data_IF_088198631019
#
_entry.id   IF_088198631019
#
_cell.length_a   1.000
_cell.length_b   1.000
_cell.length_c   1.000
_cell.angle_alpha   90.00
_cell.angle_beta   90.00
_cell.angle_gamma   90.00
#
_symmetry.space_group_name_H-M   'P 1'
#
loop_
_entity.id
_entity.type
_entity.pdbx_description
1 polymer ?
#
# COMPACT_ATOMS: atom_id res chain seq x y z
N UNK A 1 -64.98 2.76 12.59
CA UNK A 1 -64.71 3.12 13.12
C UNK A 1 -63.19 3.31 13.05
N UNK A 2 -62.03 3.92 12.44
CA UNK A 2 -61.02 4.25 12.82
C UNK A 2 -60.04 5.62 11.79
N UNK A 3 -61.23 6.50 11.38
CA UNK A 3 -60.70 8.14 10.74
C UNK A 3 -60.71 8.75 11.80
N UNK A 4 -60.72 8.80 13.28
CA UNK A 4 -60.75 9.72 13.89
C UNK A 4 -59.52 10.34 14.61
N UNK A 5 -58.06 9.22 14.52
CA UNK A 5 -57.22 9.96 15.41
C UNK A 5 -55.92 10.08 14.92
N UNK A 6 -55.89 10.13 13.25
CA UNK A 6 -54.64 10.90 12.40
C UNK A 6 -54.86 12.26 12.53
N UNK A 7 -55.95 13.14 13.06
CA UNK A 7 -56.47 14.32 13.18
C UNK A 7 -55.61 15.57 14.32
N UNK A 8 -55.08 14.67 15.14
CA UNK A 8 -55.20 15.55 16.56
C UNK A 8 -53.64 15.62 17.14
N UNK A 9 -52.50 14.99 16.03
CA UNK A 9 -50.73 15.04 16.52
C UNK A 9 -50.47 15.88 15.65
N UNK A 10 -50.97 16.99 14.58
CA UNK A 10 -50.45 17.62 13.39
C UNK A 10 -50.44 19.46 14.39
N UNK A 11 -51.40 19.56 15.25
CA UNK A 11 -51.80 20.96 15.66
C UNK A 11 -51.00 21.57 17.18
N UNK A 12 -50.35 20.55 17.85
CA UNK A 12 -49.78 20.80 19.05
C UNK A 12 -48.18 21.33 19.08
N UNK A 13 -47.61 21.28 17.74
CA UNK A 13 -45.65 21.63 17.54
C UNK A 13 -46.10 22.85 16.76
N UNK A 14 -46.61 23.61 16.87
CA UNK A 14 -46.47 25.43 16.36
C UNK A 14 -45.27 26.01 17.44
N UNK A 15 -44.53 25.52 18.06
CA UNK A 15 -43.82 26.36 19.19
C UNK A 15 -43.13 27.67 18.07
N UNK A 16 -43.82 28.61 18.20
CA UNK A 16 -42.89 30.26 17.59
C UNK A 16 -41.66 30.30 18.15
N UNK A 17 -40.56 30.05 17.08
CA UNK A 17 -39.35 30.17 17.18
C UNK A 17 -39.31 31.60 16.52
N UNK A 18 -38.63 32.58 17.09
CA UNK A 18 -38.17 34.14 17.02
C UNK A 18 -37.05 33.84 16.21
N UNK A 19 -37.38 34.00 14.50
CA UNK A 19 -37.09 33.66 13.10
C UNK A 19 -36.22 35.12 12.69
N UNK A 20 -35.61 35.56 13.86
CA UNK A 20 -34.73 36.90 13.37
C UNK A 20 -33.01 36.93 13.47
N UNK A 21 -32.65 35.94 14.31
CA UNK A 21 -31.27 36.21 14.91
C UNK A 21 -30.12 35.31 14.17
N UNK A 22 -30.57 34.60 13.42
CA UNK A 22 -29.93 33.37 12.84
C UNK A 22 -30.16 33.55 11.42
N UNK A 23 -30.55 34.49 10.70
CA UNK A 23 -30.21 34.69 9.16
C UNK A 23 -29.37 35.81 9.40
N UNK A 24 -29.41 37.32 10.16
CA UNK A 24 -28.25 38.13 10.14
C UNK A 24 -26.46 37.10 10.37
N UNK A 25 -26.19 36.43 11.31
CA UNK A 25 -25.05 36.25 11.64
C UNK A 25 -24.78 35.09 10.12
N UNK A 26 -25.71 34.23 9.25
CA UNK A 26 -24.99 33.88 8.48
C UNK A 26 -25.12 34.40 7.16
N UNK A 27 -25.53 35.76 7.25
CA UNK A 27 -25.98 36.59 5.63
C UNK A 27 -24.08 37.43 5.93
N UNK A 28 -24.17 37.62 7.24
CA UNK A 28 -22.44 38.20 7.90
C UNK A 28 -21.55 37.58 7.17
N UNK A 29 -21.60 36.31 7.57
CA UNK A 29 -20.32 34.77 7.46
C UNK A 29 -19.98 35.33 5.88
N UNK A 30 -21.30 34.96 5.17
CA UNK A 30 -21.30 35.02 3.17
C UNK A 30 -20.87 36.12 2.89
N UNK A 31 -21.32 37.32 3.50
CA UNK A 31 -20.61 38.90 3.20
C UNK A 31 -19.07 39.04 3.15
N UNK A 32 -18.76 38.39 4.40
CA UNK A 32 -17.33 38.53 4.98
C UNK A 32 -16.60 37.57 3.80
N UNK A 33 -17.05 35.82 3.50
CA UNK A 33 -16.51 35.28 2.48
C UNK A 33 -16.18 35.90 0.84
N UNK A 34 -17.40 36.53 0.39
CA UNK A 34 -17.56 37.65 -0.87
C UNK A 34 -16.73 38.54 -0.54
N UNK A 35 -16.09 39.36 0.26
CA UNK A 35 -15.25 40.19 0.71
C UNK A 35 -14.05 39.80 0.80
N UNK A 36 -13.26 38.68 1.09
CA UNK A 36 -12.27 37.66 1.67
C UNK A 36 -11.88 37.05 -0.21
N UNK A 37 -13.16 36.64 -1.32
CA UNK A 37 -12.71 36.28 -2.33
C UNK A 37 -12.29 37.67 -3.01
N UNK A 38 -13.28 38.85 -2.76
CA UNK A 38 -12.90 39.66 -3.74
C UNK A 38 -11.29 40.43 -3.22
N UNK A 39 -10.81 40.46 -2.08
CA UNK A 39 -9.81 41.00 -1.66
C UNK A 39 -8.53 40.38 -2.33
N UNK A 40 -8.73 38.29 -2.14
CA UNK A 40 -7.79 37.76 -3.48
C UNK A 40 -7.54 37.96 -4.68
N UNK A 41 -9.06 38.21 -5.52
CA UNK A 41 -8.92 38.87 -6.84
C UNK A 41 -8.33 40.46 -6.68
N UNK A 42 -8.16 40.96 -6.03
CA UNK A 42 -7.15 42.53 -6.32
C UNK A 42 -5.99 42.24 -6.25
N UNK A 43 -5.32 41.42 -5.28
CA UNK A 43 -3.45 41.64 -5.04
C UNK A 43 -3.49 41.08 -6.25
N UNK A 44 -2.38 41.94 -7.35
CA UNK A 44 -1.69 41.91 -8.35
C UNK A 44 -0.53 40.49 -7.79
N UNK A 45 -0.53 39.39 -8.82
CA UNK A 45 0.72 38.12 -8.74
C UNK A 45 2.11 39.47 -8.91
N UNK A 46 2.73 39.15 -8.14
CA UNK A 46 3.88 39.41 -7.90
C UNK A 46 4.71 38.61 -8.96
N UNK A 47 5.26 39.03 -9.76
CA UNK A 47 6.59 38.94 -10.55
C UNK A 47 6.59 37.62 -10.21
N UNK A 48 6.85 36.46 -10.82
CA UNK A 48 8.01 35.45 -10.16
C UNK A 48 9.46 36.13 -10.43
N UNK A 49 10.03 36.59 -9.15
CA UNK A 49 11.39 36.88 -9.72
C UNK A 49 12.33 34.77 -9.83
N UNK A 50 12.32 34.73 -11.34
CA UNK A 50 13.70 34.39 -12.11
C UNK A 50 14.25 34.98 -11.50
N UNK A 51 15.31 34.38 -10.68
CA UNK A 51 17.04 34.26 -10.44
C UNK A 51 17.69 33.32 -11.77
N UNK A 52 18.03 34.00 -12.58
CA UNK A 52 18.80 33.34 -13.56
C UNK A 52 20.47 33.47 -12.78
N UNK A 53 20.77 32.39 -12.23
CA UNK A 53 22.24 32.27 -11.99
C UNK A 53 23.10 32.69 -13.31
N UNK A 54 24.07 33.03 -13.29
CA UNK A 54 24.75 33.86 -14.19
C UNK A 54 26.36 32.35 -14.03
N UNK A 55 26.31 31.90 -14.44
CA UNK A 55 26.97 30.56 -14.54
C UNK A 55 28.71 31.27 -14.56
N UNK A 56 29.19 31.56 -13.66
CA UNK A 56 30.42 32.12 -13.33
C UNK A 56 31.20 30.98 -13.82
N UNK A 57 31.82 30.50 -15.17
CA UNK A 57 33.12 29.28 -15.10
C UNK A 57 34.36 28.78 -14.05
N UNK A 58 34.20 27.46 -13.90
CA UNK A 58 35.60 27.07 -13.74
C UNK A 58 35.65 25.48 -13.93
N UNK A 59 36.88 25.70 -15.29
CA UNK A 59 36.87 24.14 -15.57
C UNK A 59 37.30 23.47 -14.65
N UNK A 60 36.86 22.40 -14.04
CA UNK A 60 37.49 21.27 -13.77
C UNK A 60 36.57 20.20 -14.52
N UNK A 61 37.57 19.43 -15.51
CA UNK A 61 36.97 18.17 -16.49
C UNK A 61 36.63 17.40 -15.39
N UNK A 62 35.53 16.65 -14.74
CA UNK A 62 35.43 15.67 -14.32
C UNK A 62 34.88 14.82 -15.13
N UNK A 63 35.09 13.81 -15.56
CA UNK A 63 34.64 12.67 -16.72
C UNK A 63 33.39 12.40 -16.64
N UNK A 64 32.34 13.15 -17.24
CA UNK A 64 31.38 13.04 -17.96
C UNK A 64 30.88 10.96 -18.33
N UNK A 65 30.51 10.17 -17.57
CA UNK A 65 29.78 9.41 -18.10
C UNK A 65 28.71 9.99 -19.32
N UNK A 66 29.08 9.64 -20.08
CA UNK A 66 28.04 9.82 -21.48
C UNK A 66 26.83 8.97 -21.12
N UNK A 67 25.81 9.63 -20.72
CA UNK A 67 24.43 8.62 -20.76
C UNK A 67 24.33 8.72 -21.88
N UNK A 68 24.74 7.74 -22.65
CA UNK A 68 24.41 7.76 -24.21
C UNK A 68 22.88 7.72 -24.37
N UNK A 69 22.52 8.71 -24.91
CA UNK A 69 20.77 8.58 -24.92
C UNK A 69 20.36 8.18 -26.47
N UNK A 70 20.57 6.68 -26.28
CA UNK A 70 20.03 5.89 -27.21
C UNK A 70 19.23 6.45 -27.73
N UNK A 71 18.92 7.09 -28.65
CA UNK A 71 17.98 7.22 -29.97
C UNK A 71 17.79 5.91 -30.63
N UNK A 72 16.67 5.33 -29.97
CA UNK A 72 16.57 4.06 -30.51
C UNK A 72 15.11 3.75 -31.70
N UNK A 73 15.64 4.32 -32.79
CA UNK A 73 14.77 4.12 -33.83
C UNK A 73 14.06 2.49 -33.87
N UNK A 74 13.08 2.09 -32.75
CA UNK A 74 12.93 0.65 -33.26
C UNK A 74 12.28 0.17 -33.98
N UNK A 75 13.13 -0.71 -34.99
CA UNK A 75 12.75 -1.64 -36.12
C UNK A 75 12.51 -2.65 -35.39
N UNK A 76 11.12 -2.88 -36.00
CA UNK A 76 10.32 -4.07 -34.88
C UNK A 76 11.61 -5.69 -36.25
N UNK A 77 11.64 -5.34 -37.10
CA UNK A 77 12.50 -6.74 -37.86
C UNK A 77 13.97 -6.49 -37.32
N UNK A 78 14.27 -5.93 -37.51
CA UNK A 78 15.61 -5.91 -36.61
C UNK A 78 15.65 -6.40 -35.33
N UNK A 79 14.82 -6.24 -34.38
CA UNK A 79 14.87 -6.90 -32.98
C UNK A 79 14.46 -8.41 -33.51
N UNK A 80 12.95 -8.65 -34.88
CA UNK A 80 13.26 -10.51 -34.58
C UNK A 80 14.38 -10.89 -35.39
N UNK A 81 14.47 -9.93 -36.28
CA UNK A 81 16.23 -10.89 -36.45
C UNK A 81 17.32 -11.08 -35.85
N UNK A 82 17.37 -9.95 -34.85
CA UNK A 82 18.43 -10.13 -33.55
C UNK A 82 18.07 -11.07 -33.17
N UNK A 83 17.09 -11.52 -32.60
CA UNK A 83 16.15 -12.60 -31.77
C UNK A 83 16.54 -13.93 -32.58
N UNK A 84 16.42 -13.82 -33.79
CA UNK A 84 16.57 -15.49 -34.41
C UNK A 84 18.00 -15.84 -34.60
N UNK A 85 18.88 -14.66 -34.65
CA UNK A 85 20.36 -14.84 -34.75
C UNK A 85 20.43 -15.24 -33.21
N UNK A 86 20.18 -15.53 -32.26
CA UNK A 86 20.67 -15.08 -30.58
C UNK A 86 21.72 -13.98 -30.51
N UNK A 87 21.69 -12.80 -31.22
CA UNK A 87 22.55 -11.64 -31.08
C UNK A 87 21.94 -10.82 -30.22
N UNK A 88 20.73 -11.15 -29.93
CA UNK A 88 19.93 -10.08 -28.76
C UNK A 88 20.59 -9.74 -27.90
N UNK A 89 21.60 -8.63 -27.60
CA UNK A 89 21.50 -7.90 -26.74
C UNK A 89 20.43 -7.34 -26.19
N UNK A 90 20.51 -7.79 -24.41
CA UNK A 90 18.92 -7.68 -23.76
C UNK A 90 18.58 -6.59 -23.62
N UNK A 91 18.60 -6.25 -24.94
CA UNK A 91 17.80 -4.19 -24.75
C UNK A 91 16.58 -4.70 -23.75
N UNK A 92 16.73 -3.96 -22.69
CA UNK A 92 15.70 -3.67 -21.62
C UNK A 92 14.63 -2.92 -21.87
N UNK A 93 13.53 -3.26 -22.29
CA UNK A 93 12.01 -2.81 -22.48
C UNK A 93 12.17 -1.63 -21.61
N UNK A 94 11.74 -0.59 -21.66
CA UNK A 94 11.51 0.46 -20.66
C UNK A 94 10.11 -0.09 -19.86
N UNK A 95 10.25 -0.48 -18.72
CA UNK A 95 8.74 -1.26 -18.26
C UNK A 95 8.37 0.28 -17.46
N UNK A 96 8.68 1.69 -17.45
CA UNK A 96 8.16 2.40 -17.24
C UNK A 96 7.11 2.97 -18.27
N UNK A 97 7.99 3.21 -19.09
CA UNK A 97 7.32 3.38 -20.31
C UNK A 97 5.68 2.63 -20.78
N UNK A 98 6.28 0.83 -20.73
CA UNK A 98 4.97 0.27 -20.90
C UNK A 98 4.09 0.05 -20.17
N UNK A 99 4.14 -0.16 -19.44
CA UNK A 99 3.39 -0.14 -17.71
C UNK A 99 2.26 1.20 -17.69
N UNK A 100 3.46 2.74 -18.29
CA UNK A 100 2.20 3.85 -18.75
C UNK A 100 1.32 3.43 -19.98
N UNK A 101 1.92 3.17 -20.62
CA UNK A 101 1.13 2.64 -22.15
C UNK A 101 0.09 2.03 -21.92
N UNK A 102 0.04 0.97 -21.21
CA UNK A 102 -1.03 0.07 -21.24
C UNK A 102 -1.79 0.79 -20.51
N UNK A 103 -1.45 1.22 -19.09
CA UNK A 103 -2.70 2.01 -18.62
C UNK A 103 -3.80 3.31 -19.27
N UNK A 104 -2.85 4.51 -19.74
CA UNK A 104 -3.26 5.15 -20.56
C UNK A 104 -3.99 4.90 -21.90
N UNK A 105 -4.20 3.38 -22.63
CA UNK A 105 -4.91 3.14 -23.63
C UNK A 105 -5.77 2.41 -23.50
N UNK A 106 -6.47 1.87 -21.86
CA UNK A 106 -6.98 1.32 -21.66
C UNK A 106 -7.35 -0.27 -21.63
N UNK A 107 -5.60 -0.63 -21.54
CA UNK A 107 -5.61 -2.36 -22.15
C UNK A 107 -5.84 -2.79 -21.22
N UNK A 108 -5.72 -2.81 -19.83
CA UNK A 108 -6.00 -3.73 -18.84
C UNK A 108 -7.68 -4.08 -18.82
N UNK A 109 -7.57 -5.48 -18.50
CA UNK A 109 -8.50 -6.02 -18.00
C UNK A 109 -8.72 -7.15 -16.88
N UNK A 110 -9.73 -6.83 -15.80
CA UNK A 110 -9.90 -7.71 -14.69
C UNK A 110 -10.16 -9.04 -15.23
N UNK A 111 -9.68 -9.15 -14.16
CA UNK A 111 -9.82 -11.47 -14.61
C UNK A 111 -10.34 -11.22 -12.84
N UNK A 112 -11.55 -11.57 -12.12
CA UNK A 112 -11.95 -11.83 -10.69
C UNK A 112 -11.65 -12.80 -10.18
N UNK A 113 -10.77 -12.89 -9.08
CA UNK A 113 -10.14 -14.58 -8.37
C UNK A 113 -11.29 -14.70 -7.40
N UNK A 114 -11.85 -15.76 -7.53
CA UNK A 114 -13.22 -16.38 -6.87
C UNK A 114 -12.17 -17.21 -5.14
N UNK A 115 -12.12 -16.24 -4.81
CA UNK A 115 -11.94 -17.10 -3.10
C UNK A 115 -12.36 -18.04 -1.97
N UNK A 116 -13.53 -18.14 -2.51
CA UNK A 116 -14.85 -18.73 -2.15
C UNK A 116 -14.71 -18.15 -0.21
N UNK A 117 -15.46 -19.41 0.44
CA UNK A 117 -15.18 -18.00 2.31
C UNK A 117 -14.08 -18.21 2.94
N UNK A 118 -13.93 -16.78 2.18
CA UNK A 118 -11.95 -16.35 3.18
C UNK A 118 -12.70 -14.76 3.19
N UNK A 119 -12.34 -13.51 4.67
CA UNK A 119 -12.27 -12.65 4.87
C UNK A 119 -11.20 -12.24 4.13
N UNK A 120 -11.19 -10.71 4.31
CA UNK A 120 -10.06 -9.53 3.53
C UNK A 120 -9.07 -9.97 3.62
N UNK A 121 -9.00 -9.50 2.17
CA UNK A 121 -6.71 -9.86 1.88
C UNK A 121 -6.44 -8.32 1.94
N UNK A 122 -5.53 -8.61 3.07
CA UNK A 122 -4.78 -7.10 3.54
C UNK A 122 -3.56 -6.80 2.76
N UNK A 123 -2.68 -8.01 2.29
CA UNK A 123 -1.12 -7.75 1.62
C UNK A 123 -0.83 -8.55 0.83
N UNK A 124 -0.45 -8.20 -0.27
CA UNK A 124 0.03 -9.27 -1.35
C UNK A 124 1.16 -8.92 -2.24
N UNK A 125 1.64 -9.49 -2.44
CA UNK A 125 3.52 -9.42 -3.67
C UNK A 125 3.13 -10.59 -4.90
N UNK A 126 3.93 -10.28 -5.61
CA UNK A 126 4.26 -11.20 -6.83
C UNK A 126 5.48 -12.40 -6.34
N UNK A 127 5.57 -13.73 -6.39
CA UNK A 127 6.29 -14.40 -6.19
C UNK A 127 7.57 -14.45 -7.24
N UNK A 128 6.53 -14.44 -8.36
CA UNK A 128 7.34 -14.89 -9.89
C UNK A 128 6.31 -14.54 -10.62
N UNK A 129 6.61 -14.76 -12.25
CA UNK A 129 5.88 -13.94 -13.39
C UNK A 129 4.32 -14.70 -13.08
N UNK A 130 4.11 -15.85 -12.60
CA UNK A 130 2.76 -16.91 -12.19
C UNK A 130 1.97 -17.13 -11.51
N UNK A 131 2.95 -16.85 -9.85
CA UNK A 131 2.32 -16.60 -8.69
C UNK A 131 1.87 -15.34 -7.86
N UNK A 132 1.26 -15.21 -6.90
CA UNK A 132 0.86 -14.06 -5.92
C UNK A 132 0.58 -14.36 -5.07
N UNK A 133 1.38 -14.17 -4.04
CA UNK A 133 1.22 -14.47 -2.83
C UNK A 133 0.27 -13.40 -1.73
N UNK A 134 -0.67 -13.78 -0.98
CA UNK A 134 -1.44 -12.80 -0.41
C UNK A 134 -1.59 -13.09 1.35
N UNK A 135 -1.61 -12.56 1.94
CA UNK A 135 -2.51 -12.49 3.32
C UNK A 135 -3.82 -11.95 3.55
N UNK A 136 -4.65 -12.73 4.43
CA UNK A 136 -6.14 -12.88 4.69
C UNK A 136 -6.09 -12.09 6.50
N UNK A 137 -7.47 -12.00 6.29
CA UNK A 137 -8.04 -11.50 7.76
C UNK A 137 -8.32 -12.53 8.92
N UNK A 138 -8.57 -13.80 8.18
CA UNK A 138 -8.68 -15.11 8.68
C UNK A 138 -7.16 -15.70 8.91
N UNK A 139 -5.99 -14.97 8.62
CA UNK A 139 -4.50 -15.50 9.36
C UNK A 139 -4.52 -16.25 8.40
N UNK A 140 -5.11 -16.67 6.74
CA UNK A 140 -4.51 -17.50 5.91
C UNK A 140 -3.84 -17.21 5.03
N UNK A 141 -2.43 -17.42 4.73
CA UNK A 141 -1.25 -17.66 3.71
C UNK A 141 -1.91 -18.09 2.53
N UNK A 142 -2.38 -17.66 1.27
CA UNK A 142 -2.67 -17.99 0.35
C UNK A 142 -1.53 -17.82 -1.35
N UNK A 143 -1.61 -18.78 -2.26
CA UNK A 143 -0.82 -18.15 -3.35
C UNK A 143 -1.74 -18.82 -4.57
N UNK A 144 -1.98 -17.40 -5.16
CA UNK A 144 -2.82 -17.85 -6.84
C UNK A 144 -1.68 -18.17 -8.06
N UNK A 145 -2.09 -18.87 -8.81
CA UNK A 145 -0.97 -19.04 -9.74
C UNK A 145 -2.18 -18.82 -11.03
N UNK A 146 -1.80 -17.57 -11.55
CA UNK A 146 -2.81 -17.05 -12.69
C UNK A 146 -2.85 -18.30 -13.75
N UNK A 147 -1.70 -19.19 -13.92
CA UNK A 147 -1.80 -19.52 -15.47
C UNK A 147 -2.58 -20.89 -15.16
N UNK A 148 -2.57 -21.45 -14.11
CA UNK A 148 -3.78 -22.91 -13.45
C UNK A 148 -5.11 -22.07 -12.77
N UNK A 149 -4.78 -20.79 -12.41
CA UNK A 149 -6.34 -20.12 -11.95
C UNK A 149 -6.51 -20.95 -10.63
N UNK A 150 -5.79 -21.18 -10.17
CA UNK A 150 -5.84 -22.11 -8.38
C UNK A 150 -4.99 -21.21 -7.76
N UNK A 151 -5.90 -21.56 -6.23
CA UNK A 151 -5.96 -21.03 -5.19
C UNK A 151 -4.87 -22.12 -4.67
N UNK A 152 -4.06 -21.78 -3.60
CA UNK A 152 -3.47 -22.51 -2.70
C UNK A 152 -3.07 -22.54 -1.43
N UNK A 153 -3.32 -23.03 -0.80
CA UNK A 153 -3.11 -22.59 0.45
C UNK A 153 -1.29 -22.90 1.19
N UNK A 154 -1.00 -21.92 1.77
CA UNK A 154 0.66 -22.38 2.63
C UNK A 154 0.10 -22.69 4.16
N UNK A 155 0.77 -23.34 4.65
CA UNK A 155 0.36 -23.53 6.12
C UNK A 155 1.23 -22.15 7.00
N UNK A 156 0.13 -21.73 7.83
CA UNK A 156 1.54 -20.57 8.67
C UNK A 156 1.97 -21.68 9.69
N UNK A 157 3.25 -21.02 10.16
CA UNK A 157 4.19 -21.57 10.93
C UNK A 157 3.37 -20.99 12.32
N UNK A 158 3.27 -21.98 13.15
CA UNK A 158 3.25 -21.82 14.86
C UNK A 158 4.51 -23.02 15.38
N UNK A 159 4.67 -21.93 16.28
CA UNK A 159 5.29 -22.97 17.51
C UNK A 159 4.77 -23.73 18.62
N UNK A 160 5.14 -24.69 18.62
CA UNK A 160 4.27 -25.70 19.44
C UNK A 160 4.09 -25.79 21.00
N UNK A 161 5.43 -24.73 21.42
CA UNK A 161 5.37 -24.24 23.05
C UNK A 161 5.41 -23.15 23.32
N UNK A 162 4.55 -22.28 22.64
CA UNK A 162 3.90 -20.74 22.80
C UNK A 162 2.44 -21.29 23.75
N UNK A 163 3.06 -21.19 25.45
CA UNK A 163 1.82 -21.07 26.18
C UNK A 163 1.12 -19.74 26.53
N UNK A 164 1.45 -18.65 25.06
CA UNK A 164 0.94 -17.75 25.10
C UNK A 164 -0.55 -17.52 24.14
N UNK A 165 -1.71 -16.96 24.46
CA UNK A 165 -3.23 -17.07 24.14
C UNK A 165 -2.37 -16.64 23.03
N UNK A 166 -3.43 -17.57 21.64
CA UNK A 166 -3.00 -16.71 20.30
C UNK A 166 -3.71 -15.72 20.13
N UNK A 167 -3.45 -14.72 19.36
CA UNK A 167 -3.75 -13.25 18.91
C UNK A 167 -4.21 -13.26 17.13
N UNK A 168 -5.07 -13.62 17.06
CA UNK A 168 -5.83 -13.77 16.00
C UNK A 168 -6.22 -12.28 15.13
N UNK A 169 -5.79 -12.18 14.24
CA UNK A 169 -5.42 -10.53 13.52
C UNK A 169 -5.43 -10.80 12.26
N UNK A 170 -5.08 -11.55 11.84
CA UNK A 170 -4.86 -11.63 10.23
C UNK A 170 -3.52 -11.66 9.69
N UNK A 171 -2.86 -12.13 8.73
CA UNK A 171 -2.03 -11.43 7.97
C UNK A 171 -1.98 -9.69 7.36
N UNK A 172 -1.07 -9.18 8.22
CA UNK A 172 -1.54 -7.46 7.56
C UNK A 172 -0.27 -7.39 6.71
N UNK A 173 1.06 -8.22 7.00
CA UNK A 173 2.35 -7.52 5.86
C UNK A 173 2.90 -8.59 5.37
N UNK A 174 3.52 -8.65 4.15
CA UNK A 174 4.25 -9.88 3.14
C UNK A 174 5.38 -8.91 2.94
N UNK A 175 6.37 -9.54 2.54
CA UNK A 175 7.57 -8.68 2.23
C UNK A 175 8.22 -9.88 1.42
N UNK A 176 9.36 -9.26 0.99
CA UNK A 176 10.07 -10.38 -0.18
C UNK A 176 11.39 -9.66 -0.15
N UNK A 177 12.58 -10.32 0.63
CA UNK A 177 14.28 -10.12 0.41
C UNK A 177 14.19 -9.29 -0.58
N UNK A 178 15.67 -8.41 -0.76
CA UNK A 178 15.82 -8.00 -2.00
C UNK A 178 16.42 -9.17 -3.18
N UNK A 179 16.87 -9.85 -2.73
CA UNK A 179 17.40 -10.97 -3.52
C UNK A 179 16.27 -12.14 -3.96
N UNK A 180 15.21 -11.44 -3.44
CA UNK A 180 13.85 -12.32 -3.59
C UNK A 180 14.22 -14.16 -2.96
N UNK A 181 15.21 -14.64 -1.79
CA UNK A 181 14.91 -15.71 -1.31
C UNK A 181 14.38 -16.02 -0.43
N UNK A 182 13.83 -14.89 0.33
CA UNK A 182 12.88 -15.19 1.51
C UNK A 182 11.49 -14.12 1.41
N UNK A 183 10.63 -15.11 1.86
CA UNK A 183 9.49 -14.32 2.13
C UNK A 183 8.66 -14.36 3.55
N UNK A 184 9.08 -12.95 4.15
CA UNK A 184 8.58 -12.47 5.15
C UNK A 184 7.43 -12.75 5.44
N UNK A 185 6.32 -12.98 6.54
CA UNK A 185 5.22 -12.61 6.76
C UNK A 185 4.63 -12.84 8.28
N UNK A 186 3.40 -12.81 8.94
CA UNK A 186 3.13 -12.97 9.82
C UNK A 186 3.10 -14.44 10.26
N UNK A 187 2.99 -15.00 11.33
CA UNK A 187 3.00 -16.45 11.89
C UNK A 187 1.09 -16.66 11.97
N UNK A 188 1.64 -18.23 12.63
CA UNK A 188 -0.08 -18.47 13.38
C UNK A 188 -0.58 -17.45 14.14
N UNK A 189 0.26 -16.94 14.92
CA UNK A 189 0.30 -15.62 16.01
C UNK A 189 0.59 -14.75 15.41
N UNK A 190 -0.15 -13.82 15.25
CA UNK A 190 -0.47 -12.23 14.36
C UNK A 190 0.27 -11.83 15.17
N UNK A 191 1.45 -12.01 16.46
CA UNK A 191 2.11 -10.83 17.23
C UNK A 191 3.56 -11.69 16.51
N UNK A 192 3.58 -12.29 15.98
CA UNK A 192 5.01 -13.44 15.34
C UNK A 192 5.20 -13.42 14.24
N UNK A 193 6.48 -13.00 13.84
CA UNK A 193 6.83 -13.42 11.67
C UNK A 193 7.28 -14.84 12.00
N UNK A 194 6.80 -15.19 10.38
CA UNK A 194 7.28 -16.19 9.77
C UNK A 194 8.33 -15.82 8.83
N UNK A 195 9.00 -16.42 8.17
CA UNK A 195 10.06 -16.87 7.12
C UNK A 195 10.04 -18.02 6.46
N UNK A 196 9.92 -17.85 5.07
CA UNK A 196 9.49 -18.88 4.14
C UNK A 196 10.57 -18.86 3.03
N UNK A 197 11.37 -19.74 2.60
CA UNK A 197 12.50 -20.22 1.41
C UNK A 197 12.09 -20.33 0.01
N UNK A 198 12.12 -19.05 -0.58
CA UNK A 198 11.87 -19.28 -2.30
C UNK A 198 12.84 -19.68 -3.28
N UNK A 199 12.32 -20.74 -4.49
CA UNK A 199 10.66 -20.68 -4.57
C UNK A 199 10.37 -21.57 -4.07
N UNK A 200 10.29 -22.68 -3.64
CA UNK A 200 9.50 -23.68 -2.67
C UNK A 200 8.45 -23.37 -1.72
N UNK A 201 8.46 -22.28 -0.86
CA UNK A 201 7.98 -21.75 0.57
C UNK A 201 8.26 -23.12 1.46
N UNK A 202 9.52 -23.31 1.41
CA UNK A 202 9.63 -23.95 2.72
C UNK A 202 10.24 -22.96 4.32
N UNK A 203 9.72 -24.17 5.17
CA UNK A 203 9.74 -22.84 6.53
C UNK A 203 11.69 -22.62 6.52
N UNK A 204 11.52 -21.45 7.18
CA UNK A 204 12.56 -21.27 7.78
C UNK A 204 12.99 -20.66 9.15
N UNK A 205 12.14 -20.24 9.81
CA UNK A 205 12.21 -19.77 11.03
C UNK A 205 10.75 -18.77 11.33
N UNK A 206 10.28 -19.09 12.83
CA UNK A 206 9.46 -18.47 13.33
C UNK A 206 10.19 -17.22 14.33
N UNK A 207 9.82 -16.15 14.44
CA UNK A 207 10.43 -15.25 15.36
C UNK A 207 9.12 -14.71 16.87
N UNK A 208 9.62 -14.98 17.65
CA UNK A 208 8.72 -14.79 18.63
C UNK A 208 9.58 -13.70 19.54
N UNK A 209 8.40 -13.12 20.74
CA UNK A 209 8.82 -12.44 21.75
C UNK A 209 9.11 -10.87 21.21
N UNK A 210 9.26 -10.39 19.89
CA UNK A 210 9.05 -9.19 19.64
C UNK A 210 8.14 -8.18 19.56
N UNK A 211 6.81 -9.03 19.74
CA UNK A 211 5.37 -8.01 19.77
C UNK A 211 4.56 -8.05 20.75
N UNK A 212 3.61 -7.80 21.34
CA UNK A 212 2.52 -8.06 22.03
C UNK A 212 1.65 -7.97 21.37
N UNK A 213 1.29 -7.44 19.87
CA UNK A 213 0.17 -6.91 19.16
C UNK A 213 -0.05 -7.49 17.68
N UNK A 214 -0.54 -7.10 16.97
CA UNK A 214 -0.57 -7.59 15.31
C UNK A 214 0.57 -6.67 14.85
N UNK A 215 1.65 -7.72 13.98
CA UNK A 215 2.49 -6.81 13.00
C UNK A 215 1.55 -6.05 11.95
N UNK A 216 1.45 -5.37 11.47
CA UNK A 216 0.95 -4.09 10.84
C UNK A 216 1.64 -4.08 9.50
N UNK A 217 3.64 -3.99 9.62
CA UNK A 217 4.29 -3.75 8.85
C UNK A 217 5.25 -4.30 8.63
N UNK A 218 6.09 -4.71 8.10
CA UNK A 218 7.63 -5.37 7.74
C UNK A 218 8.09 -4.54 6.78
N UNK A 219 9.78 -4.48 6.80
CA UNK A 219 10.69 -4.19 5.58
C UNK A 219 11.84 -4.98 5.91
N UNK A 220 12.25 -5.58 4.92
CA UNK A 220 13.97 -6.25 4.94
C UNK A 220 14.70 -5.01 4.57
N UNK A 221 15.86 -4.64 5.23
CA UNK A 221 16.96 -3.72 5.40
C UNK A 221 17.68 -4.79 3.80
N UNK A 222 18.30 -5.72 4.00
CA UNK A 222 18.88 -6.74 3.25
C UNK A 222 18.29 -8.18 3.22
N UNK A 223 19.41 -9.19 3.00
CA UNK A 223 18.47 -10.87 2.92
C UNK A 223 18.83 -11.22 4.10
N UNK A 224 19.69 -10.87 5.30
CA UNK A 224 19.83 -10.98 6.55
C UNK A 224 18.86 -10.35 7.64
N UNK A 225 18.44 -8.94 6.96
CA UNK A 225 17.87 -8.12 8.51
C UNK A 225 16.64 -7.85 7.91
N UNK A 226 15.36 -8.41 8.79
CA UNK A 226 14.08 -7.95 8.41
C UNK A 226 13.81 -6.92 9.74
N UNK A 227 12.77 -6.04 9.38
CA UNK A 227 12.02 -5.05 10.77
C UNK A 227 11.16 -5.31 10.75
N UNK A 228 10.57 -4.99 12.11
CA UNK A 228 8.44 -5.64 11.93
C UNK A 228 8.27 -4.35 12.96
N UNK A 229 6.89 -4.00 12.41
CA UNK A 229 6.29 -3.02 13.40
C UNK A 229 4.50 -3.22 13.69
N UNK A 230 4.33 -3.19 14.79
CA UNK A 230 2.96 -3.45 15.54
C UNK A 230 2.73 -2.49 15.93
N UNK A 231 1.05 -3.31 15.86
CA UNK A 231 0.11 -2.01 16.51
C UNK A 231 0.08 -2.03 18.03
N UNK A 232 1.15 -2.54 18.96
CA UNK A 232 1.48 -2.45 20.40
C UNK A 232 2.43 -1.38 20.39
N UNK A 233 3.06 -0.19 19.57
CA UNK A 233 3.46 0.64 19.35
C UNK A 233 5.52 0.68 19.21
N UNK A 234 5.43 -0.81 19.10
CA UNK A 234 7.03 -1.53 18.83
C UNK A 234 7.53 -1.70 17.33
N UNK A 235 8.76 -1.26 17.41
CA UNK A 235 9.97 -2.35 16.06
C UNK A 235 10.78 -3.24 16.81
N UNK A 236 10.87 -4.00 15.79
CA UNK A 236 11.61 -5.16 16.45
C UNK A 236 12.42 -5.68 14.89
N UNK A 237 13.77 -5.46 15.06
CA UNK A 237 14.96 -6.24 14.32
C UNK A 237 15.01 -7.40 14.60
N UNK A 238 15.22 -8.25 13.44
CA UNK A 238 15.27 -9.68 13.46
C UNK A 238 16.55 -9.89 12.22
N UNK A 239 17.37 -10.89 13.13
CA UNK A 239 18.64 -11.68 11.72
C UNK A 239 18.12 -12.66 11.53
N UNK A 240 17.61 -13.37 10.30
CA UNK A 240 17.66 -14.60 9.38
C UNK A 240 19.10 -14.71 9.16
N UNK A 241 19.19 -16.13 9.44
CA UNK A 241 20.69 -16.64 9.32
C UNK A 241 20.37 -17.87 8.58
N UNK A 242 20.93 -18.00 7.51
CA UNK A 242 20.58 -19.67 6.77
C UNK A 242 21.36 -20.93 7.45
N UNK A 243 22.26 -20.58 8.50
CA UNK A 243 22.62 -22.07 8.93
C UNK A 243 21.84 -22.34 10.26
N UNK A 244 20.70 -22.04 10.26
CA UNK A 244 19.94 -22.72 11.55
C UNK A 244 19.49 -23.94 10.65
N UNK A 245 19.93 -23.99 9.50
CA UNK A 245 19.33 -25.59 8.80
C UNK A 245 20.13 -27.04 9.21
N UNK A 246 19.98 -26.65 10.13
CA UNK A 246 20.98 -28.55 10.62
C UNK A 246 20.11 -29.41 10.67
N UNK A 247 19.29 -30.00 9.50
CA UNK A 247 18.78 -31.25 9.24
C UNK A 247 19.44 -31.96 10.44
N UNK A 248 18.65 -32.59 11.59
CA UNK A 248 19.39 -33.91 12.06
C UNK A 248 19.64 -35.13 11.15
N UNK A 249 21.09 -35.20 11.20
CA UNK A 249 21.06 -36.45 10.20
C UNK A 249 20.74 -37.94 11.26
N UNK A 250 19.13 -37.94 10.35
CA UNK A 250 19.17 -39.48 9.99
C UNK A 250 18.42 -39.81 11.41
N UNK A 251 16.85 -40.01 10.47
CA UNK A 251 15.91 -40.81 10.99
C UNK A 251 14.27 -40.26 11.00
N UNK A 252 13.69 -40.97 10.15
CA UNK A 252 12.10 -40.71 10.04
C UNK A 252 11.75 -39.79 9.93
N UNK A 253 10.59 -40.05 8.70
CA UNK A 253 9.82 -39.08 8.24
C UNK A 253 9.42 -37.99 9.45
N UNK A 254 10.50 -37.16 9.79
CA UNK A 254 9.82 -35.77 10.70
C UNK A 254 9.59 -34.49 9.83
N UNK A 255 8.18 -33.86 9.99
CA UNK A 255 8.00 -32.76 10.09
C UNK A 255 8.90 -31.71 9.74
N UNK A 256 8.78 -31.04 8.48
CA UNK A 256 9.99 -29.86 8.37
C UNK A 256 10.38 -29.26 9.72
N UNK A 257 11.44 -28.82 10.28
CA UNK A 257 11.77 -28.49 11.37
C UNK A 257 12.19 -27.66 11.16
N UNK A 258 11.62 -26.12 11.66
CA UNK A 258 12.02 -24.70 11.14
C UNK A 258 12.79 -24.54 12.87
N UNK A 259 13.61 -23.21 12.31
CA UNK A 259 14.21 -22.67 13.53
C UNK A 259 13.21 -21.43 14.50
N UNK A 260 13.33 -21.46 15.75
CA UNK A 260 12.51 -20.06 16.71
C UNK A 260 13.96 -19.41 16.76
N UNK A 261 13.58 -17.66 16.05
CA UNK A 261 14.77 -16.70 16.15
C UNK A 261 13.91 -15.97 17.14
N UNK A 262 14.67 -15.20 18.13
CA UNK A 262 14.23 -13.68 19.01
C UNK A 262 14.68 -12.40 18.21
N UNK A 263 13.68 -11.17 18.27
CA UNK A 263 14.68 -10.31 17.81
C UNK A 263 16.05 -9.79 18.54
N UNK A 264 16.70 -9.28 17.49
CA UNK A 264 18.35 -8.47 18.05
C UNK A 264 18.02 -6.96 19.11
N UNK A 265 16.88 -6.41 18.64
CA UNK A 265 16.44 -5.28 19.66
C UNK A 265 15.14 -5.46 18.73
N UNK A 266 14.42 -4.43 20.22
CA UNK A 266 13.29 -4.13 20.18
C UNK A 266 13.27 -2.35 20.76
N UNK A 267 12.29 -1.63 20.19
CA UNK A 267 12.19 0.08 20.44
C UNK A 267 10.77 -0.01 20.41
N UNK A 268 10.56 0.98 21.38
CA UNK A 268 8.84 0.86 21.77
C UNK A 268 9.05 2.79 20.68
N UNK A 269 8.56 3.22 20.13
CA UNK A 269 8.56 4.47 19.79
C UNK A 269 7.40 5.23 20.21
N UNK A 270 7.78 5.90 21.36
CA UNK A 270 7.34 6.75 22.51
C UNK A 270 6.04 7.83 22.26
N UNK A 271 5.98 8.23 21.04
CA UNK A 271 4.97 8.89 20.52
C UNK A 271 4.25 8.09 19.35
N UNK A 272 4.21 7.21 18.92
CA UNK A 272 3.30 6.24 18.44
C UNK A 272 2.11 5.60 18.90
N UNK A 273 1.20 6.12 18.56
CA UNK A 273 0.01 5.16 19.32
C UNK A 273 -0.25 3.54 18.75
N UNK A 274 0.41 3.24 17.07
CA UNK A 274 0.23 2.02 16.13
C UNK A 274 0.85 2.59 15.43
N UNK A 275 1.76 1.38 14.91
CA UNK A 275 2.78 1.45 14.16
C UNK A 275 1.50 1.13 12.89
N UNK A 276 1.45 1.11 11.55
CA UNK A 276 0.97 0.99 10.31
C UNK A 276 1.08 0.42 9.41
N UNK A 277 2.60 1.31 8.86
CA UNK A 277 2.97 0.23 7.85
C UNK A 277 4.78 0.72 7.97
N UNK A 278 5.41 0.29 7.25
CA UNK A 278 6.94 0.68 7.48
C UNK A 278 7.74 0.77 5.86
N UNK A 279 8.23 1.66 5.85
CA UNK A 279 9.06 1.38 4.25
C UNK A 279 10.21 1.66 4.33
N UNK A 280 10.93 1.28 4.06
CA UNK A 280 13.10 1.50 3.98
C UNK A 280 13.41 2.07 3.10
N UNK A 281 14.13 3.26 3.22
CA UNK A 281 14.95 4.07 2.27
C UNK A 281 16.28 3.51 1.99
N UNK A 282 16.03 3.07 1.00
CA UNK A 282 18.19 2.23 0.86
C UNK A 282 18.89 3.27 0.80
N UNK A 283 18.43 4.55 0.26
CA UNK A 283 19.57 5.81 -0.25
C UNK A 283 20.25 6.30 0.95
N UNK A 284 18.99 6.83 2.11
CA UNK A 284 19.59 7.37 2.91
C UNK A 284 19.95 5.91 4.47
N UNK A 285 19.77 5.01 4.39
CA UNK A 285 19.60 3.91 5.17
C UNK A 285 18.82 4.34 6.37
N UNK A 286 17.50 4.65 6.27
CA UNK A 286 16.57 5.06 6.76
C UNK A 286 15.49 4.14 6.73
N UNK A 287 14.80 3.94 7.95
CA UNK A 287 13.46 3.07 8.11
C UNK A 287 12.29 4.19 8.49
N UNK A 288 11.28 4.43 7.34
CA UNK A 288 10.21 5.49 8.13
C UNK A 288 8.97 4.68 8.74
N UNK A 289 8.47 4.54 9.70
CA UNK A 289 7.41 3.92 10.19
C UNK A 289 6.28 4.79 10.28
N UNK A 290 5.58 4.61 9.63
CA UNK A 290 4.11 5.17 9.83
C UNK A 290 2.74 5.18 11.13
N UNK A 291 2.40 6.05 11.57
CA UNK A 291 1.49 5.49 13.04
C UNK A 291 0.34 6.41 12.75
N UNK A 292 -0.93 5.50 13.35
CA UNK A 292 -2.01 5.78 13.05
C UNK A 292 -2.61 6.82 13.57
N UNK A 293 -1.83 7.82 14.93
CA UNK A 293 -2.40 8.77 15.08
C UNK A 293 -1.42 10.16 14.50
N UNK A 294 -1.39 9.88 12.84
CA UNK A 294 -0.36 10.65 11.97
C UNK A 294 0.86 11.68 12.36
N UNK A 295 2.01 10.42 12.80
CA UNK A 295 3.14 10.52 13.00
C UNK A 295 4.12 10.12 12.22
N UNK A 296 5.14 10.67 11.46
CA UNK A 296 6.09 9.95 10.75
C UNK A 296 7.51 9.77 11.68
N UNK A 297 8.17 8.56 11.83
CA UNK A 297 9.01 8.47 12.44
C UNK A 297 10.50 7.72 11.57
N UNK A 298 11.24 8.21 11.86
CA UNK A 298 12.49 7.87 11.38
C UNK A 298 13.78 7.29 12.04
N UNK A 299 14.14 6.38 11.89
CA UNK A 299 14.94 5.37 12.24
C UNK A 299 16.33 5.71 11.32
N UNK A 300 17.16 5.20 11.70
CA UNK A 300 18.50 4.97 11.35
C UNK A 300 18.65 3.42 11.17
N UNK A 301 18.87 2.69 9.87
CA UNK A 301 18.71 1.29 10.24
C UNK A 301 19.92 0.48 10.64
N UNK A 302 21.25 1.19 10.62
CA UNK A 302 22.47 0.78 11.02
C UNK A 302 22.63 0.51 12.64
N UNK A 303 22.14 1.81 13.04
CA UNK A 303 21.80 1.70 14.79
C UNK A 303 20.47 1.33 15.07
N UNK A 304 19.71 1.20 14.60
CA UNK A 304 18.26 0.87 14.60
C UNK A 304 17.55 2.40 15.99
N UNK A 305 18.07 3.10 16.03
CA UNK A 305 17.99 4.84 16.54
C UNK A 305 16.67 5.46 16.14
N UNK A 306 16.08 5.70 16.97
CA UNK A 306 14.98 6.78 16.21
C UNK A 306 15.60 8.47 16.27
N UNK A 307 16.23 8.94 14.32
CA UNK A 307 16.38 10.09 14.40
C UNK A 307 15.62 11.23 14.50
N UNK A 308 14.57 11.21 13.55
CA UNK A 308 13.22 12.24 13.70
C UNK A 308 12.03 11.62 13.32
N UNK A 309 10.82 12.44 14.59
CA UNK A 309 9.62 12.08 14.37
C UNK A 309 8.86 13.56 14.18
N UNK A 310 7.83 13.27 13.35
CA UNK A 310 7.21 14.12 12.87
C UNK A 310 6.01 14.02 12.77
N UNK A 311 4.88 15.28 13.17
CA UNK A 311 3.82 15.11 12.85
C UNK A 311 3.17 15.47 11.52
N UNK A 312 2.73 14.97 11.04
CA UNK A 312 1.60 15.05 9.78
C UNK A 312 0.60 16.10 9.79
N UNK A 313 0.24 17.59 9.73
CA UNK A 313 -0.68 18.49 9.28
C UNK A 313 -1.69 17.33 8.49
N UNK A 314 -2.85 17.56 9.67
CA UNK A 314 -4.16 17.02 8.84
C UNK A 314 -4.28 15.83 8.67
N UNK A 315 -3.36 14.82 9.00
CA UNK A 315 -3.10 13.46 8.61
C UNK A 315 -4.38 12.73 9.68
N UNK A 316 -5.07 12.32 9.21
CA UNK A 316 -6.21 11.14 10.00
C UNK A 316 -6.37 10.13 9.40
N UNK A 317 -6.49 8.89 9.96
CA UNK A 317 -6.16 7.41 9.33
C UNK A 317 -5.07 7.38 8.32
N UNK A 318 -3.88 7.34 9.04
CA UNK A 318 -2.94 6.93 7.67
C UNK A 318 -3.20 5.50 7.99
N UNK A 319 -2.99 5.27 6.78
CA UNK A 319 -2.63 3.43 6.55
C UNK A 319 -1.72 2.85 5.92
N UNK A 320 -0.70 3.83 4.67
CA UNK A 320 -0.26 2.98 4.04
C UNK A 320 1.09 4.13 3.74
N UNK A 321 2.39 3.41 3.39
CA UNK A 321 2.80 4.74 3.29
C UNK A 321 4.54 4.14 2.44
N UNK A 322 4.99 4.78 1.26
CA UNK A 322 5.37 4.68 0.02
C UNK A 322 6.79 5.22 -0.39
N UNK A 323 8.15 4.84 -0.54
CA UNK A 323 9.04 5.50 -0.64
C UNK A 323 9.38 5.68 -1.92
N UNK A 324 9.53 6.28 -2.52
CA UNK A 324 10.21 6.93 -4.29
C UNK A 324 11.95 7.06 -4.00
N UNK A 325 12.20 6.68 -4.67
CA UNK A 325 14.21 6.85 -4.70
C UNK A 325 14.68 7.94 -5.41
N UNK A 326 13.21 9.31 -5.59
CA UNK A 326 13.84 10.67 -5.61
C UNK A 326 13.55 11.16 -4.13
N UNK A 327 13.90 10.69 -3.38
CA UNK A 327 13.65 10.81 -1.91
C UNK A 327 12.13 11.71 -1.87
N UNK A 328 11.64 10.86 -1.83
CA UNK A 328 10.20 10.93 -1.45
C UNK A 328 9.20 10.32 -0.74
N UNK A 329 8.36 10.37 0.39
CA UNK A 329 7.24 9.35 0.67
C UNK A 329 6.12 10.18 0.05
N UNK A 330 5.23 9.03 -0.06
CA UNK A 330 4.03 8.88 -0.10
C UNK A 330 3.07 8.53 0.96
N UNK A 331 2.31 8.96 1.56
CA UNK A 331 1.45 8.77 3.14
C UNK A 331 -0.20 8.97 2.60
N UNK A 332 -0.64 7.75 2.70
CA UNK A 332 -2.44 7.21 1.80
C UNK A 332 -2.84 7.82 3.43
N UNK A 333 -3.65 9.02 3.16
CA UNK A 333 -4.96 9.27 4.36
C UNK A 333 -6.33 9.11 4.10
N UNK A 334 -7.42 9.81 5.21
CA UNK A 334 -8.58 9.38 4.88
C UNK A 334 -9.28 9.91 3.75
N UNK A 335 -8.56 11.04 3.11
CA UNK A 335 -9.27 11.47 1.89
C UNK A 335 -8.17 12.01 0.61
N UNK A 336 -6.67 12.07 0.73
CA UNK A 336 -5.65 12.48 0.00
C UNK A 336 -4.48 11.98 0.54
N UNK A 337 -3.58 11.50 -0.51
CA UNK A 337 -2.11 10.89 -0.59
C UNK A 337 -1.88 12.43 -0.38
N UNK A 338 -0.65 12.33 0.70
CA UNK A 338 0.45 13.54 0.92
C UNK A 338 1.77 13.15 0.50
N UNK A 339 2.54 13.50 -0.53
CA UNK A 339 3.64 13.07 -0.54
C UNK A 339 4.84 14.27 0.21
N UNK A 340 5.83 13.75 1.03
CA UNK A 340 6.86 14.36 1.90
C UNK A 340 7.99 14.02 1.06
N UNK A 341 8.68 15.44 1.67
CA UNK A 341 10.24 15.02 1.73
C UNK A 341 11.07 14.46 2.60
N UNK A 342 11.46 13.09 1.80
CA UNK A 342 12.22 12.40 3.07
C UNK A 342 13.23 12.78 3.67
N UNK A 343 14.09 14.14 3.59
CA UNK A 343 14.79 14.22 4.61
C UNK A 343 14.11 15.44 5.47
N UNK A 344 13.42 16.09 5.01
CA UNK A 344 12.94 17.25 5.85
C UNK A 344 11.51 16.80 6.82
N UNK A 345 10.79 15.65 5.81
CA UNK A 345 9.49 15.39 6.25
C UNK A 345 8.26 16.55 5.82
N UNK A 346 8.80 17.52 5.21
CA UNK A 346 7.98 18.67 4.80
C UNK A 346 6.99 17.96 3.76
N UNK A 347 5.83 18.75 3.58
CA UNK A 347 4.54 18.51 2.87
C UNK A 347 5.09 18.89 1.43
N UNK A 348 5.75 18.53 0.05
CA UNK A 348 5.89 19.05 -0.63
C UNK A 348 4.10 19.49 -1.68
N UNK A 349 3.28 18.47 -1.58
CA UNK A 349 2.23 18.22 -2.25
C UNK A 349 1.05 17.47 -2.04
N UNK A 350 -0.10 17.99 -1.73
CA UNK A 350 -1.55 17.36 -1.29
C UNK A 350 -1.94 16.92 -2.77
N UNK A 351 -2.29 15.50 -2.73
CA UNK A 351 -2.77 14.82 -3.77
C UNK A 351 -4.20 14.59 -3.17
N UNK A 352 -5.46 15.77 -3.68
CA UNK A 352 -6.74 15.07 -2.73
C UNK A 352 -7.44 14.10 -4.14
N UNK A 353 -8.24 12.98 -3.18
CA UNK A 353 -9.45 12.54 -4.52
C UNK A 353 -10.00 12.82 -5.30
N UNK A 354 -10.21 12.40 -6.47
CA UNK A 354 -10.97 12.96 -7.22
C UNK A 354 -12.25 12.59 -6.58
N UNK A 355 -12.22 11.42 -6.22
CA UNK A 355 -13.99 11.55 -5.68
C UNK A 355 -13.80 11.42 -3.73
N UNK A 356 -15.00 12.37 -3.51
CA UNK A 356 -15.86 12.53 -2.70
C UNK A 356 -15.46 11.06 -1.38
N UNK A 357 -15.04 11.22 -0.09
CA UNK A 357 -15.31 10.02 0.76
C UNK A 357 -14.63 9.15 0.55
N UNK A 358 -14.22 9.15 -0.48
CA UNK A 358 -12.73 7.71 -0.63
C UNK A 358 -11.36 8.35 0.38
N UNK A 359 -11.37 6.84 1.10
CA UNK A 359 -9.99 6.49 2.20
C UNK A 359 -9.18 6.12 1.49
N UNK A 360 -7.71 6.77 1.30
CA UNK A 360 -6.83 5.72 0.61
C UNK A 360 -6.20 4.27 1.58
N UNK A 361 -6.40 3.20 1.37
CA UNK A 361 -5.92 2.51 1.69
C UNK A 361 -4.42 1.39 1.36
N UNK A 362 -3.99 1.61 0.30
CA UNK A 362 -2.94 1.16 -0.47
C UNK A 362 -1.96 2.16 -1.20
N UNK A 363 -0.98 2.30 -1.02
CA UNK A 363 0.33 3.08 -1.97
C UNK A 363 0.96 2.50 -2.17
N UNK A 364 1.62 2.66 -3.15
CA UNK A 364 2.79 1.95 -4.00
C UNK A 364 3.36 2.74 -5.27
N UNK A 365 4.44 3.03 -5.07
CA UNK A 365 5.34 3.84 -5.96
C UNK A 365 5.81 2.66 -7.20
N UNK A 366 5.54 3.03 -8.29
CA UNK A 366 6.46 2.05 -9.87
C UNK A 366 7.11 2.80 -10.61
N UNK A 367 8.47 3.21 -10.49
CA UNK A 367 9.10 4.59 -11.29
C UNK A 367 8.30 5.67 -10.87
N UNK A 368 7.79 6.78 -11.43
CA UNK A 368 7.48 7.64 -11.29
C UNK A 368 5.65 7.68 -11.18
N UNK A 369 5.47 6.67 -11.13
CA UNK A 369 3.92 6.12 -11.28
C UNK A 369 3.44 6.28 -9.79
N UNK A 370 2.33 7.19 -9.09
CA UNK A 370 2.12 6.50 -7.42
C UNK A 370 0.68 5.65 -8.14
N UNK A 371 0.81 4.71 -7.55
CA UNK A 371 -0.58 3.73 -8.00
C UNK A 371 -1.13 4.20 -6.16
N UNK A 372 -3.03 4.34 -6.23
CA UNK A 372 -3.25 4.42 -4.97
C UNK A 372 -4.34 3.72 -4.72
N UNK A 373 -4.50 2.86 -3.96
CA UNK A 373 -5.81 1.77 -3.62
C UNK A 373 -6.76 2.58 -2.79
N UNK A 374 -8.28 2.42 -3.11
CA UNK A 374 -8.76 3.09 -2.40
C UNK A 374 -9.88 2.42 -1.55
N UNK A 375 -10.91 3.07 -1.35
CA UNK A 375 -11.93 2.58 0.03
C UNK A 375 -13.05 2.61 -0.81
N UNK A 376 -13.27 3.22 -2.19
CA UNK A 376 -13.95 3.09 -2.96
C UNK A 376 -14.07 1.93 -4.39
N UNK A 377 -13.50 1.17 -4.17
CA UNK A 377 -12.77 0.15 -5.06
C UNK A 377 -11.94 0.33 -6.51
N UNK A 378 -11.10 1.49 -6.16
CA UNK A 378 -10.83 2.10 -7.40
C UNK A 378 -9.42 1.94 -7.11
N UNK A 379 -8.42 1.88 -8.47
CA UNK A 379 -7.15 2.07 -8.22
C UNK A 379 -7.03 3.32 -9.20
N UNK A 380 -6.41 4.47 -8.71
CA UNK A 380 -5.74 5.48 -9.37
C UNK A 380 -4.11 5.80 -9.56
N UNK A 381 -3.90 6.17 -10.76
CA UNK A 381 -2.25 6.38 -11.24
C UNK A 381 -2.34 8.07 -11.23
N UNK A 382 -1.56 8.40 -10.51
CA UNK A 382 -0.82 9.52 -10.47
C UNK A 382 0.66 9.56 -10.75
N UNK A 383 1.08 10.54 -12.08
CA UNK A 383 2.45 11.09 -12.52
C UNK A 383 2.65 11.92 -11.48
N UNK A 384 4.25 11.81 -11.21
CA UNK A 384 4.93 12.62 -10.19
C UNK A 384 5.39 13.81 -10.61
N UNK A 385 6.26 13.33 -12.05
CA UNK A 385 6.88 14.17 -12.67
C UNK A 385 6.30 14.97 -14.00
N UNK A 386 4.24 14.79 -14.00
CA UNK A 386 3.69 15.42 -14.29
C UNK A 386 2.82 16.51 -13.61
N UNK A 387 3.06 15.84 -12.61
CA UNK A 387 2.19 16.51 -11.34
C UNK A 387 0.87 16.61 -11.60
N UNK A 388 0.01 15.33 -12.20
CA UNK A 388 -0.91 15.35 -12.50
C UNK A 388 -1.76 13.49 -12.23
N UNK A 389 -3.27 13.08 -11.96
CA UNK A 389 -3.61 12.64 -12.24
C UNK A 389 -3.18 11.73 -13.89
N UNK A 390 -3.07 10.36 -14.08
CA UNK A 390 -2.95 9.60 -15.66
C UNK A 390 -3.72 9.48 -16.17
N UNK A 391 -3.74 10.35 -17.57
CA UNK A 391 -5.07 10.95 -18.44
C UNK A 391 -5.12 9.73 -19.61
N UNK A 392 -6.16 9.11 -20.19
CA UNK A 392 -6.47 8.35 -21.07
C UNK A 392 -5.71 9.08 -22.21
N UNK A 393 -4.95 8.31 -23.42
CA UNK A 393 -5.27 9.15 -24.40
C UNK A 393 -6.30 8.25 -25.55
N UNK A 394 -6.63 7.67 -25.24
CA UNK A 394 -8.67 7.03 -26.02
C UNK A 394 -9.19 7.82 -25.96
N UNK A 395 -9.73 8.07 -24.18
CA UNK A 395 -10.89 8.98 -24.12
C UNK A 395 -10.39 10.53 -23.54
N UNK A 396 -10.48 11.08 -24.45
CA UNK A 396 -9.74 13.04 -24.31
C UNK A 396 -10.06 13.12 -22.80
N UNK A 397 -9.57 13.64 -21.71
CA UNK A 397 -10.06 14.13 -20.80
C UNK A 397 -10.05 13.22 -19.57
N UNK A 398 -10.34 12.18 -19.94
CA UNK A 398 -10.78 10.72 -18.77
C UNK A 398 -9.11 10.79 -18.24
N UNK A 399 -9.39 10.56 -16.83
CA UNK A 399 -8.62 10.27 -15.75
C UNK A 399 -9.00 8.55 -15.79
N UNK A 400 -7.52 8.00 -15.90
CA UNK A 400 -7.35 6.61 -16.17
C UNK A 400 -7.21 6.00 -14.64
N UNK A 401 -8.03 5.17 -13.95
CA UNK A 401 -8.58 4.42 -13.03
C UNK A 401 -9.16 3.37 -13.31
N UNK A 402 -8.55 2.08 -12.52
CA UNK A 402 -9.31 0.49 -12.92
C UNK A 402 -10.35 0.64 -11.93
N UNK A 403 -11.38 -0.03 -12.24
CA UNK A 403 -12.71 0.34 -11.20
C UNK A 403 -13.04 -1.20 -10.90
N UNK A 404 -12.80 -1.57 -9.38
CA UNK A 404 -12.62 -2.91 -9.09
C UNK A 404 -14.43 -3.40 -9.52
N UNK A 405 -14.63 -4.90 -10.12
CA UNK A 405 -15.53 -5.77 -10.11
C UNK A 405 -16.19 -5.46 -8.73
N UNK A 406 -17.58 -6.51 -8.41
CA UNK A 406 -17.86 -6.24 -6.90
C UNK A 406 -17.44 -7.42 -6.43
N UNK A 407 -16.87 -7.31 -5.15
CA UNK A 407 -17.02 -8.25 -4.08
C UNK A 407 -17.75 -9.21 -3.55
N UNK A 408 -17.82 -10.01 -2.60
CA UNK A 408 -18.89 -11.14 -2.08
C UNK A 408 -18.37 -10.73 -0.65
N UNK A 409 -19.71 -10.61 0.61
CA UNK A 409 -19.85 -10.35 1.47
C UNK A 409 -20.77 -11.80 1.77
N UNK A 410 -20.48 -12.41 3.15
CA UNK A 410 -21.03 -13.14 3.60
C UNK A 410 -22.09 -13.24 4.67
N UNK A 411 -23.29 -13.27 4.40
CA UNK A 411 -23.99 -13.03 5.95
C UNK A 411 -23.80 -14.02 7.13
N UNK A 412 -23.71 -12.93 8.60
CA UNK A 412 -23.45 -13.66 9.66
C UNK A 412 -24.07 -14.98 10.12
N UNK A 413 -25.73 -14.93 9.23
CA UNK A 413 -26.46 -15.59 9.92
C UNK A 413 -26.68 -17.32 8.57
N UNK A 414 -26.08 -18.43 9.21
CA UNK A 414 -25.88 -19.17 8.30
C UNK A 414 -27.95 -19.74 7.95
N UNK A 415 -28.78 -18.99 8.77
CA UNK A 415 -30.52 -19.35 8.14
C UNK A 415 -30.61 -18.85 6.65
N UNK A 416 -30.71 -20.12 5.82
CA UNK A 416 -31.28 -19.96 4.52
C UNK A 416 -31.22 -19.14 3.43
N UNK A 417 -30.39 -19.98 2.41
CA UNK A 417 -29.89 -19.92 1.06
C UNK A 417 -29.23 -18.77 0.41
N UNK A 418 -27.79 -19.15 0.84
CA UNK A 418 -26.68 -18.11 0.34
C UNK A 418 -26.84 -17.61 -0.86
N UNK A 419 -27.90 -15.90 -0.40
CA UNK A 419 -27.71 -15.24 -0.95
C UNK A 419 -26.29 -14.02 -0.88
N UNK A 420 -25.14 -14.37 -1.74
CA UNK A 420 -24.01 -13.37 -1.98
C UNK A 420 -24.47 -12.38 -2.24
N UNK A 421 -24.38 -11.78 -0.88
CA UNK A 421 -24.50 -9.90 -1.21
C UNK A 421 -23.52 -9.37 -1.83
N UNK A 422 -23.43 -8.58 -3.38
CA UNK A 422 -22.03 -7.68 -4.15
C UNK A 422 -22.07 -6.79 -3.76
N UNK A 423 -20.89 -5.96 -3.43
CA UNK A 423 -20.88 -4.67 -2.80
C UNK A 423 -19.60 -4.49 -3.31
N UNK A 424 -19.38 -3.07 -3.34
CA UNK A 424 -18.29 -2.35 -3.71
C UNK A 424 -16.46 -2.56 -2.69
N UNK A 425 -15.79 -3.63 -2.90
CA UNK A 425 -15.01 -3.93 -2.20
C UNK A 425 -13.89 -2.29 -1.95
N UNK A 426 -13.30 -2.13 -0.87
CA UNK A 426 -12.12 -1.48 -0.54
C UNK A 426 -11.23 -2.27 -0.84
N UNK A 427 -9.90 -1.47 -1.34
CA UNK A 427 -8.93 -2.27 -1.95
C UNK A 427 -7.46 -2.01 -0.69
N UNK A 428 -7.43 -3.19 -0.09
CA UNK A 428 -5.98 -2.89 0.97
C UNK A 428 -4.71 -3.02 0.15
N UNK A 429 -4.88 -3.67 -0.47
CA UNK A 429 -3.51 -3.84 -1.33
C UNK A 429 -4.04 -4.25 -3.09
N UNK A 430 -2.49 -3.70 -3.36
CA UNK A 430 -2.42 -3.99 -5.07
C UNK A 430 -0.92 -4.40 -4.87
N UNK A 431 -0.30 -5.06 -5.90
CA UNK A 431 1.10 -5.08 -6.52
C UNK A 431 1.13 -5.43 -8.02
N UNK A 432 2.02 -4.47 -8.48
CA UNK A 432 2.78 -5.31 -9.69
C UNK A 432 3.44 -6.45 -9.43
N UNK A 433 3.21 -6.80 -11.57
CA UNK A 433 4.22 -8.35 -11.44
C UNK A 433 5.63 -7.92 -12.19
N UNK A 434 6.86 -8.73 -12.24
CA UNK A 434 8.25 -7.99 -12.81
C UNK A 434 8.01 -7.56 -13.94
N UNK A 435 7.27 -7.60 -14.46
CA UNK A 435 6.88 -6.92 -16.20
C UNK A 435 6.57 -5.34 -16.06
N UNK A 436 5.30 -5.37 -14.95
CA UNK A 436 4.87 -4.08 -14.42
C UNK A 436 3.96 -3.87 -15.52
N UNK A 437 3.14 -4.85 -16.52
CA UNK A 437 2.31 -5.50 -17.38
C UNK A 437 1.20 -5.69 -16.66
N UNK A 438 1.40 -6.05 -15.65
CA UNK A 438 -0.30 -6.89 -14.78
C UNK A 438 -0.02 -6.41 -13.08
N UNK A 439 -1.23 -6.19 -12.99
CA UNK A 439 -1.21 -5.67 -11.20
C UNK A 439 -2.54 -6.43 -10.85
N UNK A 440 -2.13 -7.00 -9.66
CA UNK A 440 -3.14 -7.70 -8.50
C UNK A 440 -3.70 -6.76 -7.76
N UNK A 441 -4.76 -7.04 -7.57
CA UNK A 441 -5.44 -6.08 -6.13
C UNK A 441 -6.20 -6.98 -5.65
N UNK A 442 -6.06 -6.64 -4.24
CA UNK A 442 -7.44 -7.50 -3.38
C UNK A 442 -7.64 -6.41 -2.30
N UNK A 443 -9.03 -7.29 -1.57
CA UNK A 443 -9.35 -6.14 -0.67
C UNK A 443 -10.71 -7.00 0.03
N UNK A 444 -11.62 -6.06 0.40
CA UNK A 444 -12.87 -6.63 0.78
C UNK A 444 -13.65 -5.32 1.80
N UNK A 445 -14.50 -5.62 2.09
CA UNK A 445 -15.38 -5.17 2.91
C UNK A 445 -14.96 -3.98 4.11
N UNK A 446 -15.01 -2.51 3.25
CA UNK A 446 -14.60 -1.09 4.22
C UNK A 446 -15.46 -1.47 5.72
N UNK A 447 -16.22 -1.81 6.44
CA UNK A 447 -16.98 -2.25 7.23
C UNK A 447 -15.84 -3.41 8.24
N UNK A 448 -15.56 -2.95 9.51
CA UNK A 448 -14.95 -4.05 10.23
C UNK A 448 -15.53 -5.30 10.27
N UNK A 449 -16.98 -5.59 10.61
CA UNK A 449 -17.77 -6.65 11.08
C UNK A 449 -18.23 -7.48 9.97
N UNK A 450 -17.67 -6.75 8.89
CA UNK A 450 -18.61 -7.62 7.56
C UNK A 450 -17.16 -8.66 7.23
N UNK A 451 -17.83 -10.03 6.95
CA UNK A 451 -16.62 -10.68 6.41
C UNK A 451 -17.31 -10.63 4.69
N UNK A 452 -16.10 -11.03 3.79
CA UNK A 452 -16.18 -11.10 2.62
C UNK A 452 -14.63 -10.53 1.89
N UNK A 453 -14.74 -10.77 0.55
CA UNK A 453 -13.38 -10.55 0.17
C UNK A 453 -14.07 -10.03 -1.82
N UNK A 454 -12.58 -9.76 -2.40
CA UNK A 454 -12.02 -9.43 -3.53
C UNK A 454 -10.68 -9.67 -3.75
N UNK A 455 -10.56 -10.22 -4.87
CA UNK A 455 -9.63 -10.25 -5.63
C UNK A 455 -9.45 -10.61 -6.55
N UNK A 456 -8.46 -9.78 -7.84
CA UNK A 456 -8.69 -9.62 -8.94
C UNK A 456 -7.03 -9.49 -9.80
N UNK A 457 -6.86 -9.93 -11.26
CA UNK A 457 -5.75 -9.58 -12.00
C UNK A 457 -6.06 -8.89 -12.88
N UNK A 458 -5.47 -7.68 -13.29
CA UNK A 458 -5.62 -6.79 -14.42
C UNK A 458 -4.44 -7.05 -15.28
N UNK A 459 -5.02 -7.54 -16.35
CA UNK A 459 -3.97 -8.43 -17.18
C UNK A 459 -4.36 -7.88 -18.83
#
# INVERSE_FOLDING_TARGET
>A
MFNGMVKTIRDSIVGTYPSCHVNSRLEERRAKQRAMRQERRRKPDKPDDFVTYEDSGSDEETPQQQDEVLNTSYNLCDYLRSRESSLCDRRSVNVEFTSRYVLTHDMLRETQINLGYINKVFCSKWLSNRQVVFGTKCNKLLVYDVNMRRVDAIPTLSNSRANHPEIQGGLHAIELSPSRSFLATGARNSSDIAVYRLPTLDPVCVGENGHRDLIMGMCWLDDQFLVSGSKDSRMALWRINEDHMDFPDGGEESCPTFATIHPLSVKEVRTAQRIRSLCFNKEFKEIAALSLNGYIHIFNAETFKQTLSRKLPNCQDNVSIAYHSDGLYAVGCRSYTILLDARTLQTIKKITSRYSGCGIRATSFEGNLLTVGTGLGMLLFYDIRAGKYLESSVNASRTVALKCSKGIVYPEDEMDGFQQVKYVPAIYTHCYDSTRMRLFAAGGPLPATLVGNYAGVWQ
#
